data_IF_903119213881
#
_entry.id   IF_903119213881
#
_cell.length_a   1.000
_cell.length_b   1.000
_cell.length_c   1.000
_cell.angle_alpha   90.00
_cell.angle_beta   90.00
_cell.angle_gamma   90.00
#
_symmetry.space_group_name_H-M   'P 1'
#
loop_
_entity.id
_entity.type
_entity.pdbx_description
1 polymer ?
#
# COMPACT_ATOMS: atom_id res chain seq x y z
N UNK A 1 4.85 33.87 12.64
CA UNK A 1 3.84 32.69 13.33
C UNK A 1 5.35 32.44 14.03
N UNK A 2 4.30 32.04 15.69
CA UNK A 2 5.32 31.59 17.09
C UNK A 2 6.74 30.69 16.14
N UNK A 3 6.19 29.85 15.39
CA UNK A 3 7.32 28.57 15.12
C UNK A 3 8.06 29.39 14.00
N UNK A 4 8.22 30.47 13.25
CA UNK A 4 9.13 30.73 12.20
C UNK A 4 10.02 31.63 13.32
N UNK A 5 9.93 32.09 14.59
CA UNK A 5 10.30 32.79 15.88
C UNK A 5 11.01 31.77 16.26
N UNK A 6 10.37 30.78 16.60
CA UNK A 6 11.09 29.71 17.48
C UNK A 6 12.68 29.45 16.39
N UNK A 7 12.42 29.11 15.19
CA UNK A 7 13.42 28.38 14.23
C UNK A 7 14.67 29.28 14.40
N UNK A 8 14.22 30.73 14.15
CA UNK A 8 15.29 31.84 14.09
C UNK A 8 15.67 32.02 15.46
N UNK A 9 15.24 31.77 16.85
CA UNK A 9 16.28 31.76 17.98
C UNK A 9 16.90 30.38 17.90
N UNK A 10 16.32 29.11 17.85
CA UNK A 10 16.88 28.24 17.66
C UNK A 10 16.25 27.24 16.30
N UNK A 11 17.24 27.30 15.18
CA UNK A 11 17.34 26.29 14.14
C UNK A 11 16.93 24.46 14.20
N UNK A 12 17.51 24.23 15.78
CA UNK A 12 17.84 22.93 15.88
C UNK A 12 16.51 22.23 16.12
N UNK A 13 15.73 23.05 16.92
CA UNK A 13 14.17 22.54 17.10
C UNK A 13 13.36 21.59 16.13
N UNK A 14 13.64 20.84 15.98
CA UNK A 14 12.93 20.12 14.88
C UNK A 14 11.12 19.75 15.02
N UNK A 15 11.03 20.00 16.17
CA UNK A 15 9.57 19.84 16.69
C UNK A 15 9.16 21.34 15.62
N UNK A 16 9.85 22.41 16.11
CA UNK A 16 9.42 23.36 14.96
C UNK A 16 9.29 23.58 13.60
N UNK A 17 10.60 23.24 13.56
CA UNK A 17 10.49 22.16 11.44
C UNK A 17 9.07 21.75 11.20
N UNK A 18 9.19 20.49 11.77
CA UNK A 18 7.96 19.44 11.70
C UNK A 18 6.82 20.43 11.58
N UNK A 19 6.07 21.29 12.54
CA UNK A 19 5.08 22.01 13.13
C UNK A 19 4.70 23.32 11.65
N UNK A 20 5.60 23.43 11.44
CA UNK A 20 5.50 24.63 10.06
C UNK A 20 5.65 23.56 8.98
N UNK A 21 5.96 22.68 8.96
CA UNK A 21 5.58 21.49 7.48
C UNK A 21 3.98 20.54 7.54
N UNK A 22 4.03 20.88 8.81
CA UNK A 22 2.36 20.62 8.21
C UNK A 22 1.66 21.65 8.56
N UNK A 23 2.01 23.09 9.29
CA UNK A 23 1.16 24.20 8.54
C UNK A 23 1.02 24.38 7.19
N UNK A 24 2.08 24.20 6.62
CA UNK A 24 2.26 24.67 4.66
C UNK A 24 1.85 23.48 4.13
N UNK A 25 1.66 21.97 4.78
CA UNK A 25 0.91 21.10 4.09
C UNK A 25 -0.71 21.16 4.27
N UNK A 26 -1.64 21.70 5.49
CA UNK A 26 -2.86 21.62 5.64
C UNK A 26 -3.20 23.31 5.53
N UNK A 27 -2.89 23.98 5.86
CA UNK A 27 -3.41 25.40 6.06
C UNK A 27 -3.21 26.38 4.38
N UNK A 28 -1.95 26.04 4.04
CA UNK A 28 -1.46 26.61 2.83
C UNK A 28 -1.29 25.55 1.67
N UNK A 29 -1.87 24.18 1.56
CA UNK A 29 -1.63 23.56 0.85
C UNK A 29 -0.91 23.44 -0.32
N UNK A 30 0.68 23.57 0.64
CA UNK A 30 1.81 23.80 -0.59
C UNK A 30 2.77 22.81 0.27
N UNK A 31 2.93 21.62 -0.96
CA UNK A 31 3.44 20.39 0.00
C UNK A 31 5.18 20.47 -0.31
N UNK A 32 5.41 21.23 -1.57
CA UNK A 32 6.87 21.53 -1.33
C UNK A 32 7.57 22.35 -0.05
N UNK A 33 7.53 23.08 0.00
CA UNK A 33 7.34 23.77 1.57
C UNK A 33 7.20 22.33 2.67
N UNK A 34 6.68 21.91 2.83
CA UNK A 34 6.45 21.09 3.42
C UNK A 34 6.91 20.01 3.64
N UNK A 35 7.12 19.45 2.75
CA UNK A 35 8.76 18.42 2.81
C UNK A 35 9.88 19.20 2.84
N UNK A 36 10.25 20.28 2.37
CA UNK A 36 11.38 21.09 2.96
C UNK A 36 11.33 20.85 4.59
N UNK A 37 10.56 21.38 5.26
CA UNK A 37 10.54 21.48 6.31
C UNK A 37 10.76 19.99 7.28
N UNK A 38 10.16 19.04 6.37
CA UNK A 38 9.85 18.42 7.33
C UNK A 38 11.73 17.13 7.21
N UNK A 39 12.15 17.62 5.55
CA UNK A 39 13.35 17.11 5.64
C UNK A 39 14.25 17.65 6.83
N UNK A 40 13.83 18.96 6.90
CA UNK A 40 14.84 19.55 7.95
C UNK A 40 14.99 18.97 9.57
N UNK A 41 13.32 18.64 9.78
CA UNK A 41 12.89 17.88 11.42
C UNK A 41 13.68 16.84 11.09
N UNK A 42 13.97 15.52 9.94
CA UNK A 42 14.55 14.50 9.64
C UNK A 42 16.25 14.63 9.80
N UNK A 43 16.58 15.58 9.03
CA UNK A 43 18.49 15.79 9.65
C UNK A 43 18.59 16.14 11.10
N UNK A 44 17.66 16.74 11.61
CA UNK A 44 17.78 17.26 13.10
C UNK A 44 17.27 15.93 14.05
N UNK A 45 16.53 14.97 13.51
CA UNK A 45 16.21 13.72 14.27
C UNK A 45 15.92 12.69 13.17
N UNK A 46 16.95 11.92 12.98
CA UNK A 46 16.43 11.09 11.55
C UNK A 46 15.93 9.38 12.50
N UNK A 47 15.70 8.96 13.58
CA UNK A 47 15.58 8.16 14.25
C UNK A 47 14.00 8.66 14.85
N UNK A 48 13.49 9.51 14.61
CA UNK A 48 12.12 9.64 14.63
C UNK A 48 11.03 9.25 13.22
N UNK A 49 10.16 8.26 13.73
CA UNK A 49 10.01 7.49 12.34
C UNK A 49 8.44 8.35 12.52
N UNK A 50 7.96 9.09 13.37
CA UNK A 50 6.72 10.16 13.29
C UNK A 50 7.19 10.91 11.74
N UNK A 51 8.07 11.51 11.60
CA UNK A 51 8.53 12.54 10.49
C UNK A 51 8.47 11.56 9.30
N UNK A 52 8.80 10.60 9.39
CA UNK A 52 9.14 9.90 8.05
C UNK A 52 7.51 9.16 7.64
N UNK A 53 6.81 8.94 8.63
CA UNK A 53 5.32 8.42 8.48
C UNK A 53 4.41 10.20 7.69
N UNK A 54 5.14 11.16 8.20
CA UNK A 54 3.74 12.23 8.08
C UNK A 54 4.80 12.47 6.93
N UNK A 55 5.94 12.66 6.80
CA UNK A 55 6.55 13.22 5.07
C UNK A 55 6.04 12.16 4.10
N UNK A 56 5.89 10.55 4.19
CA UNK A 56 5.33 9.78 3.28
C UNK A 56 4.07 10.15 2.51
N UNK A 57 3.16 10.70 3.57
CA UNK A 57 1.78 11.36 3.56
C UNK A 57 2.33 12.43 3.17
N UNK A 58 2.44 13.81 3.11
CA UNK A 58 2.38 14.41 2.25
C UNK A 58 3.18 14.14 0.92
N UNK A 59 4.17 13.03 0.73
CA UNK A 59 4.25 12.58 -0.56
C UNK A 59 3.66 11.96 -1.60
N UNK A 60 2.37 11.46 -0.67
CA UNK A 60 1.53 10.26 -1.20
C UNK A 60 1.02 10.52 -3.05
N UNK A 61 1.27 12.03 -3.50
CA UNK A 61 0.85 11.73 -4.52
C UNK A 61 2.25 11.70 -6.03
N UNK A 62 3.60 11.29 -5.34
CA UNK A 62 4.98 11.41 -5.54
C UNK A 62 5.40 9.82 -5.30
N UNK A 63 4.72 8.65 -5.96
CA UNK A 63 5.83 7.66 -5.30
C UNK A 63 7.02 7.21 -5.21
N UNK A 64 7.83 7.38 -6.11
CA UNK A 64 9.10 7.70 -6.05
C UNK A 64 10.00 8.02 -5.39
N UNK A 65 8.79 9.51 -5.04
CA UNK A 65 9.60 10.20 -3.64
C UNK A 65 9.76 9.25 -2.23
N UNK A 66 8.38 8.78 -1.90
CA UNK A 66 7.74 7.86 -0.48
C UNK A 66 9.32 6.60 -0.71
N UNK A 67 9.52 5.81 -1.76
CA UNK A 67 10.15 4.75 -2.24
C UNK A 67 11.60 5.50 -1.65
N UNK A 68 12.08 6.26 -1.98
CA UNK A 68 12.96 6.71 -1.60
C UNK A 68 13.78 7.14 -0.25
N UNK A 69 12.52 7.78 0.22
CA UNK A 69 12.96 8.23 1.46
C UNK A 69 12.48 6.73 2.17
N UNK A 70 11.80 6.16 2.07
CA UNK A 70 11.52 4.96 3.04
C UNK A 70 12.51 3.60 2.85
N UNK A 71 13.04 3.14 1.79
CA UNK A 71 13.98 2.31 1.77
C UNK A 71 15.38 2.60 2.29
N UNK A 72 16.09 3.75 2.27
CA UNK A 72 16.83 4.02 3.13
C UNK A 72 17.22 4.20 4.62
N UNK A 73 15.99 3.87 4.77
CA UNK A 73 15.51 4.19 6.11
C UNK A 73 15.69 2.74 7.12
N UNK A 74 15.57 2.04 6.00
CA UNK A 74 15.30 0.42 6.67
C UNK A 74 14.02 0.29 7.59
N UNK A 75 12.97 0.90 7.15
CA UNK A 75 11.75 0.57 7.85
C UNK A 75 11.50 -0.65 8.89
N UNK A 76 12.22 -1.76 8.71
CA UNK A 76 11.95 -2.86 9.34
C UNK A 76 12.28 -2.75 10.90
N UNK A 77 13.22 -1.74 11.23
CA UNK A 77 14.20 -1.31 12.24
C UNK A 77 13.41 -0.24 13.55
N UNK A 78 11.88 0.02 12.88
CA UNK A 78 10.96 1.20 13.27
C UNK A 78 9.97 0.67 14.24
N UNK A 79 9.97 -0.72 13.83
CA UNK A 79 8.37 -1.10 14.64
C UNK A 79 7.19 -0.56 14.30
N UNK A 80 6.84 0.22 12.96
CA UNK A 80 5.99 0.88 12.73
C UNK A 80 5.33 0.50 11.43
N UNK A 81 4.11 -0.16 11.49
CA UNK A 81 3.69 -1.07 10.05
C UNK A 81 2.95 0.17 9.05
N UNK A 82 2.79 1.27 9.40
CA UNK A 82 2.20 2.35 8.67
C UNK A 82 4.01 3.48 7.75
N UNK A 83 4.90 2.65 8.08
CA UNK A 83 6.07 2.76 7.19
C UNK A 83 6.61 1.58 6.26
N UNK A 84 6.06 0.18 6.23
CA UNK A 84 6.01 -0.86 5.63
C UNK A 84 5.57 -0.71 4.75
N UNK A 85 3.69 -0.31 5.12
CA UNK A 85 2.39 -0.10 4.29
C UNK A 85 3.06 1.55 3.50
N UNK A 86 3.29 2.43 3.73
CA UNK A 86 3.35 3.11 2.86
C UNK A 86 4.38 2.88 1.67
N UNK A 87 5.34 2.14 1.79
CA UNK A 87 6.52 1.78 0.93
C UNK A 87 5.90 1.00 -0.09
N UNK A 88 5.08 -0.44 0.66
CA UNK A 88 4.38 -0.98 -0.41
C UNK A 88 2.99 -0.61 -1.23
N UNK A 89 2.57 0.60 -0.57
CA UNK A 89 1.74 1.28 -1.39
C UNK A 89 1.88 2.09 -2.22
N UNK A 90 3.67 2.54 -2.42
CA UNK A 90 4.47 3.65 -3.46
C UNK A 90 4.64 2.60 -4.53
N UNK A 91 4.90 1.27 -4.10
CA UNK A 91 5.41 -0.04 -4.89
C UNK A 91 4.08 -0.18 -5.68
N UNK A 92 3.52 -0.34 -4.79
CA UNK A 92 2.30 -0.97 -6.40
C UNK A 92 1.34 0.23 -7.18
N UNK A 93 1.91 1.65 -6.78
CA UNK A 93 1.16 2.86 -7.48
C UNK A 93 2.68 2.78 -8.83
N UNK A 94 3.48 2.59 -8.77
CA UNK A 94 4.41 2.54 -9.71
C UNK A 94 4.54 1.70 -10.73
N UNK A 95 3.68 0.67 -10.00
CA UNK A 95 3.47 -1.04 -10.81
C UNK A 95 4.56 -1.86 -10.14
N UNK A 96 5.47 -1.95 -9.47
CA UNK A 96 6.28 -2.45 -9.17
C UNK A 96 6.02 -3.77 -7.79
N UNK A 97 4.71 -4.44 -8.55
CA UNK A 97 4.06 -5.42 -7.84
C UNK A 97 4.52 -6.69 -7.02
N UNK A 98 5.98 -6.89 -7.72
CA UNK A 98 6.73 -7.49 -7.25
C UNK A 98 7.66 -7.49 -6.27
N UNK A 99 8.04 -5.97 -6.13
CA UNK A 99 8.59 -5.95 -5.08
C UNK A 99 7.76 -5.99 -3.95
N UNK A 100 6.66 -5.46 -3.45
CA UNK A 100 5.26 -5.32 -2.89
C UNK A 100 5.27 -6.76 -2.54
N UNK A 101 4.93 -7.53 -3.05
CA UNK A 101 4.73 -9.20 -2.73
C UNK A 101 6.03 -9.61 -2.03
N UNK A 102 7.09 -9.61 -2.37
CA UNK A 102 8.46 -9.85 -2.10
C UNK A 102 8.42 -9.22 -0.31
N UNK A 103 8.23 -7.87 -0.56
CA UNK A 103 8.49 -6.87 0.96
C UNK A 103 7.49 -7.10 1.82
N UNK A 104 6.37 -7.63 1.80
CA UNK A 104 4.94 -7.82 2.16
C UNK A 104 5.07 -9.15 3.14
N UNK A 105 6.01 -10.21 1.74
CA UNK A 105 6.31 -11.63 2.41
C UNK A 105 7.22 -11.42 3.38
N UNK A 106 7.90 -11.14 3.45
CA UNK A 106 9.07 -10.78 4.58
C UNK A 106 9.04 -9.79 5.69
N UNK A 107 7.39 -9.24 5.54
CA UNK A 107 7.02 -8.35 6.68
C UNK A 107 6.29 -9.09 8.00
N UNK A 108 6.43 -8.69 9.13
CA UNK A 108 5.02 -9.81 10.10
C UNK A 108 4.32 -8.75 10.71
N UNK A 109 3.22 -8.41 10.68
CA UNK A 109 2.44 -7.50 10.84
C UNK A 109 1.66 -8.28 12.09
N UNK A 110 1.43 -7.41 13.28
CA UNK A 110 0.58 -7.49 14.11
C UNK A 110 -1.18 -7.32 13.57
N UNK A 111 -1.95 -8.08 14.35
CA UNK A 111 -3.10 -8.30 14.40
C UNK A 111 -3.73 -7.69 15.24
N UNK A 112 -3.92 -5.95 15.20
CA UNK A 112 -4.57 -5.17 15.91
C UNK A 112 -5.71 -4.88 15.47
N UNK A 113 -7.02 -4.19 16.25
CA UNK A 113 -8.40 -4.55 16.05
C UNK A 113 -8.28 -3.76 14.63
N UNK A 114 -9.41 -4.64 13.48
CA UNK A 114 -9.75 -3.90 12.33
C UNK A 114 -8.74 -3.97 11.39
N UNK A 115 -7.53 -3.84 11.24
CA UNK A 115 -6.71 -3.62 10.53
C UNK A 115 -6.98 -4.28 9.25
N UNK A 116 -6.77 -3.94 8.03
CA UNK A 116 -6.40 -4.74 6.79
C UNK A 116 -5.98 -4.33 5.72
N UNK A 117 -5.25 -3.19 6.24
CA UNK A 117 -4.06 -2.30 5.33
C UNK A 117 -3.07 -3.71 4.60
N UNK A 118 -2.32 -4.06 5.17
CA UNK A 118 -1.46 -4.71 4.99
C UNK A 118 -1.81 -5.75 3.72
N UNK A 119 -2.86 -6.50 4.03
CA UNK A 119 -3.68 -7.44 3.14
C UNK A 119 -4.08 -6.80 2.16
N UNK A 120 -4.88 -5.74 1.78
CA UNK A 120 -5.09 -5.36 0.92
C UNK A 120 -3.77 -4.75 -0.14
N UNK A 121 -2.87 -4.03 0.51
CA UNK A 121 -1.96 -3.85 -0.31
C UNK A 121 -1.17 -5.07 -1.14
N UNK A 122 -1.22 -6.27 -0.43
CA UNK A 122 -0.76 -7.53 -0.98
C UNK A 122 -1.49 -8.12 -2.18
N UNK A 123 -2.88 -7.96 -1.82
CA UNK A 123 -4.08 -8.36 -2.73
C UNK A 123 -3.84 -7.28 -3.84
N UNK A 124 -3.70 -6.01 -4.02
CA UNK A 124 -3.63 -5.08 -4.49
C UNK A 124 -2.69 -5.32 -5.83
N UNK A 125 -1.23 -5.81 -4.91
CA UNK A 125 0.07 -6.49 -6.13
C UNK A 125 -0.69 -7.44 -6.77
N UNK A 126 -1.13 -8.47 -5.89
CA UNK A 126 -1.05 -9.83 -6.73
C UNK A 126 -2.33 -9.24 -7.78
N UNK A 127 -3.33 -8.54 -7.95
CA UNK A 127 -4.09 -8.26 -9.11
C UNK A 127 -3.53 -7.61 -10.01
N UNK A 128 -2.84 -6.56 -9.74
CA UNK A 128 -1.82 -5.84 -10.22
C UNK A 128 -1.01 -6.46 -11.59
N UNK A 129 -0.19 -7.55 -10.73
CA UNK A 129 1.16 -8.53 -11.15
C UNK A 129 0.03 -9.35 -12.41
N UNK A 130 -1.21 -10.02 -11.47
CA UNK A 130 -1.61 -11.21 -12.28
C UNK A 130 -2.74 -10.55 -13.83
N UNK A 131 -2.82 -9.06 -13.70
CA UNK A 131 -3.51 -8.30 -14.97
C UNK A 131 -1.87 -8.28 -15.82
N UNK A 132 -0.67 -7.91 -15.58
CA UNK A 132 0.63 -7.36 -15.97
C UNK A 132 0.71 -9.07 -16.64
N UNK A 133 0.61 -10.06 -16.24
CA UNK A 133 0.57 -11.51 -16.71
C UNK A 133 -0.13 -11.67 -17.62
N UNK A 134 -1.92 -11.59 -17.50
CA UNK A 134 -2.85 -11.81 -18.62
C UNK A 134 -2.54 -10.82 -20.16
N UNK A 135 -1.83 -9.58 -19.74
CA UNK A 135 -1.62 -8.98 -20.78
C UNK A 135 -0.10 -9.52 -21.85
N UNK A 136 0.84 -10.27 -21.14
CA UNK A 136 1.66 -11.16 -21.52
C UNK A 136 1.26 -12.48 -22.06
N UNK A 137 0.08 -12.68 -22.00
CA UNK A 137 -0.90 -14.02 -22.45
C UNK A 137 0.07 -14.72 -21.66
N UNK A 138 0.26 -14.99 -20.59
CA UNK A 138 0.83 -15.72 -19.30
C UNK A 138 -0.85 -16.40 -18.23
N UNK A 139 -1.73 -16.60 -18.91
CA UNK A 139 -2.70 -16.78 -18.38
C UNK A 139 -2.89 -17.52 -16.92
N UNK A 140 -1.84 -18.76 -16.69
CA UNK A 140 -1.56 -19.68 -15.61
C UNK A 140 -0.69 -18.88 -14.42
N UNK A 141 0.06 -18.13 -15.02
CA UNK A 141 0.97 -17.29 -14.03
C UNK A 141 -0.38 -16.07 -13.18
N UNK A 142 -0.93 -15.54 -13.80
CA UNK A 142 -1.99 -14.62 -13.61
C UNK A 142 -3.05 -15.24 -12.84
N UNK A 143 -3.61 -16.45 -13.29
CA UNK A 143 -4.02 -17.04 -12.12
C UNK A 143 -3.70 -17.76 -10.71
N UNK A 144 -2.37 -18.33 -10.84
CA UNK A 144 -1.57 -18.36 -9.83
C UNK A 144 -1.70 -17.05 -8.37
N UNK A 145 -1.53 -15.61 -9.48
CA UNK A 145 -1.80 -14.72 -8.50
C UNK A 145 -3.00 -14.54 -7.85
N UNK A 146 -3.81 -14.28 -8.98
CA UNK A 146 -5.07 -14.17 -8.43
C UNK A 146 -5.65 -15.31 -7.25
N UNK A 147 -5.04 -16.97 -7.50
CA UNK A 147 -5.65 -17.74 -6.17
C UNK A 147 -4.71 -17.06 -4.79
N UNK A 148 -3.51 -16.58 -5.39
CA UNK A 148 -3.14 -16.48 -4.04
C UNK A 148 -3.43 -15.15 -2.94
N UNK A 149 -4.16 -14.73 -4.23
CA UNK A 149 -5.24 -13.38 -3.40
C UNK A 149 -6.13 -13.40 -2.55
N UNK A 150 -6.47 -14.80 -2.75
CA UNK A 150 -7.45 -15.40 -2.04
C UNK A 150 -7.44 -16.22 -0.44
N UNK A 151 -5.89 -15.91 -0.69
CA UNK A 151 -5.49 -16.72 0.93
C UNK A 151 -5.06 -15.28 2.17
N UNK A 152 -5.17 -15.70 3.10
CA UNK A 152 -4.68 -14.43 4.49
C UNK A 152 -3.39 -15.25 5.26
N UNK A 153 -2.64 -15.55 4.69
CA UNK A 153 -0.66 -15.40 5.34
C UNK A 153 -0.96 -14.85 6.20
N UNK A 154 -0.58 -15.47 7.85
CA UNK A 154 -0.61 -15.29 9.33
C UNK A 154 0.42 -13.75 9.14
N UNK A 155 1.56 -13.77 8.30
CA UNK A 155 2.67 -12.61 8.76
C UNK A 155 1.45 -11.17 8.17
N UNK A 156 0.99 -11.50 7.57
CA UNK A 156 0.14 -9.72 7.34
C UNK A 156 -0.80 -9.77 8.11
N UNK A 157 -1.03 -10.63 8.99
CA UNK A 157 -1.80 -9.59 10.59
C UNK A 157 -3.45 -9.97 10.13
N UNK A 158 -3.62 -10.17 9.16
CA UNK A 158 -5.30 -10.13 8.53
C UNK A 158 -6.20 -11.56 8.65
N UNK A 159 -6.91 -12.21 9.64
CA UNK A 159 -7.73 -13.55 9.56
C UNK A 159 -9.01 -13.17 8.13
N UNK A 160 -9.40 -14.26 7.74
CA UNK A 160 -10.24 -14.38 7.06
C UNK A 160 -11.36 -13.76 7.61
N UNK A 161 -12.11 -12.72 7.03
CA UNK A 161 -13.65 -12.14 8.03
C UNK A 161 -14.64 -13.22 7.78
N UNK A 162 -15.89 -12.96 8.36
CA UNK A 162 -16.68 -13.44 7.85
C UNK A 162 -17.69 -13.71 6.27
N UNK A 163 -17.37 -12.11 6.18
CA UNK A 163 -18.24 -11.65 4.77
C UNK A 163 -16.55 -10.87 4.38
N UNK A 164 -16.07 -11.97 3.61
CA UNK A 164 -14.50 -11.48 2.39
C UNK A 164 -14.82 -10.65 1.37
N UNK A 165 -14.00 -9.64 0.84
CA UNK A 165 -14.09 -9.07 -0.30
C UNK A 165 -13.32 -9.92 -1.26
N UNK A 166 -13.67 -10.64 -2.07
CA UNK A 166 -12.69 -11.38 -3.30
C UNK A 166 -13.57 -11.21 -4.58
N UNK A 167 -14.46 -10.57 -4.42
CA UNK A 167 -15.07 -10.63 -5.85
C UNK A 167 -14.16 -10.28 -6.90
N UNK A 168 -13.13 -9.24 -6.71
CA UNK A 168 -12.25 -8.62 -8.14
C UNK A 168 -11.14 -10.19 -8.09
N UNK A 169 -10.53 -10.24 -6.72
CA UNK A 169 -9.90 -11.59 -7.35
C UNK A 169 -10.71 -12.91 -8.07
N UNK A 170 -11.85 -13.36 -7.68
CA UNK A 170 -13.09 -13.90 -8.50
C UNK A 170 -12.77 -13.66 -9.43
N UNK A 171 -13.29 -12.69 -9.82
CA UNK A 171 -13.55 -11.64 -11.73
C UNK A 171 -12.29 -12.57 -12.52
N UNK A 172 -11.11 -11.74 -12.20
CA UNK A 172 -9.82 -12.26 -12.64
C UNK A 172 -9.29 -13.26 -12.91
N UNK A 173 -9.59 -14.40 -11.97
CA UNK A 173 -9.83 -16.01 -11.67
C UNK A 173 -10.04 -16.41 -13.25
N UNK A 174 -11.30 -16.11 -13.20
CA UNK A 174 -12.40 -16.13 -14.04
C UNK A 174 -11.85 -16.06 -15.45
N UNK A 175 -11.02 -14.58 -15.82
CA UNK A 175 -11.12 -14.19 -17.21
C UNK A 175 -9.31 -14.75 -17.63
N UNK A 176 -8.78 -14.97 -16.58
CA UNK A 176 -7.59 -16.03 -16.88
C UNK A 176 -7.99 -17.62 -16.96
N UNK A 177 -9.35 -18.25 -16.37
CA UNK A 177 -9.84 -19.33 -16.75
C UNK A 177 -10.34 -19.60 -18.67
N UNK A 178 -10.75 -18.45 -18.56
CA UNK A 178 -11.02 -18.28 -19.82
C UNK A 178 -10.21 -17.58 -21.18
N UNK A 179 -9.36 -17.23 -21.45
CA UNK A 179 -8.01 -17.14 -21.76
C UNK A 179 -7.18 -18.36 -22.09
N UNK A 180 -6.94 -19.77 -20.77
CA UNK A 180 -7.08 -20.97 -21.04
C UNK A 180 -8.11 -21.76 -21.59
N UNK A 181 -9.44 -21.12 -22.51
CA UNK A 181 -10.18 -22.30 -22.95
C UNK A 181 -11.14 -23.41 -21.70
N UNK A 182 -11.03 -22.45 -20.63
CA UNK A 182 -11.72 -23.54 -19.40
C UNK A 182 -13.29 -22.82 -19.21
N UNK A 183 -13.83 -23.01 -19.47
CA UNK A 183 -15.17 -22.14 -19.53
C UNK A 183 -16.20 -22.98 -18.19
N UNK A 184 -15.89 -23.71 -18.00
CA UNK A 184 -16.35 -24.22 -17.04
C UNK A 184 -15.79 -23.94 -14.91
N UNK A 185 -14.62 -23.94 -15.49
CA UNK A 185 -13.99 -23.02 -13.70
C UNK A 185 -14.12 -21.79 -13.98
N UNK A 186 -13.91 -20.82 -15.46
CA UNK A 186 -14.63 -19.30 -15.65
C UNK A 186 -15.66 -19.26 -14.90
N UNK A 187 -17.16 -19.96 -15.15
CA UNK A 187 -18.28 -19.97 -14.55
C UNK A 187 -18.40 -20.15 -12.95
N UNK A 188 -17.27 -21.16 -12.53
CA UNK A 188 -17.30 -21.21 -11.51
C UNK A 188 -16.81 -20.31 -10.50
N UNK A 189 -15.91 -19.35 -11.30
CA UNK A 189 -15.02 -18.31 -10.25
C UNK A 189 -15.77 -17.23 -10.44
N UNK A 190 -16.82 -17.15 -11.75
CA UNK A 190 -17.63 -15.63 -11.84
C UNK A 190 -18.95 -15.79 -10.59
N UNK A 191 -19.12 -17.24 -10.44
CA UNK A 191 -20.12 -17.52 -9.66
C UNK A 191 -19.92 -16.94 -8.14
N UNK A 192 -18.84 -17.44 -7.89
CA UNK A 192 -18.00 -17.29 -6.23
C UNK A 192 -17.56 -15.69 -6.17
N UNK A 193 -17.14 -14.83 -7.57
CA UNK A 193 -17.01 -13.22 -7.48
C UNK A 193 -18.43 -12.76 -7.26
N UNK A 194 -19.44 -13.50 -7.69
CA UNK A 194 -20.84 -12.49 -7.25
C UNK A 194 -21.06 -13.27 -5.99
N UNK A 195 -20.96 -14.10 -5.25
CA UNK A 195 -21.40 -14.07 -3.94
C UNK A 195 -20.32 -14.02 -3.25
N UNK A 196 -19.40 -13.30 -3.36
CA UNK A 196 -18.68 -12.73 -2.59
C UNK A 196 -19.59 -11.17 -1.95
N UNK A 197 -18.83 -10.59 -0.59
CA UNK A 197 -19.37 -9.44 -0.36
C UNK A 197 -18.02 -8.73 -0.72
N UNK A 198 -19.11 -7.25 -0.56
CA UNK A 198 -17.87 -5.77 -0.58
C UNK A 198 -18.13 -5.38 -2.12
N UNK A 199 -17.32 -5.39 -3.04
CA UNK A 199 -16.85 -4.58 -4.04
C UNK A 199 -17.95 -5.00 -4.90
N UNK A 200 -18.50 -3.83 -5.17
CA UNK A 200 -20.10 -3.96 -5.78
C UNK A 200 -20.08 -3.90 -7.35
N UNK A 201 -18.76 -3.07 -8.25
CA UNK A 201 -18.28 -3.18 -9.75
C UNK A 201 -18.32 -4.64 -9.82
N UNK A 202 -17.11 -5.52 -8.95
CA UNK A 202 -16.91 -6.53 -9.48
C UNK A 202 -17.60 -7.93 -9.42
N UNK A 203 -18.62 -7.34 -8.61
CA UNK A 203 -19.65 -8.74 -8.07
C UNK A 203 -20.26 -8.62 -9.64
N UNK A 204 -20.78 -7.26 -9.95
CA UNK A 204 -21.59 -7.28 -11.27
C UNK A 204 -20.72 -7.22 -12.53
N UNK A 205 -19.36 -7.14 -12.71
CA UNK A 205 -18.80 -8.08 -14.02
C UNK A 205 -18.69 -9.37 -13.37
N UNK A 206 -19.02 -10.02 -12.86
CA UNK A 206 -19.19 -11.38 -12.36
C UNK A 206 -20.82 -12.27 -13.03
N UNK A 207 -21.50 -11.07 -13.22
CA UNK A 207 -23.06 -11.29 -14.10
C UNK A 207 -22.50 -11.75 -15.42
#
# INVERSE_FOLDING_TARGET
MEWESAIQKDPTLAQAHRNLGLYYWKEKEDPDRAEAFYRRAIDLRPKDPTLYVELSEILSGTPEKVVALLTDLGTANFGRNELSENLARAYNELGEYQKTINFLGKSSFSNWENRKTSRNLWVAALIGRGKNSLDAGQPESALADFDLALTYPRHLGVGRPADPNEAEAHYWRGVAFLKMDNKEKAKEAFEAGKASAGNEEYRKKCE
#
